data_IF_799557054839
#
_entry.id   IF_799557054839
#
_cell.length_a   1.000
_cell.length_b   1.000
_cell.length_c   1.000
_cell.angle_alpha   90.00
_cell.angle_beta   90.00
_cell.angle_gamma   90.00
#
_symmetry.space_group_name_H-M   'P 1'
#
loop_
_entity.id
_entity.type
_entity.pdbx_description
1 polymer ?
#
# COMPACT_ATOMS: atom_id res chain seq x y z
N UNK A 1 -21.82 -26.78 -11.89
CA UNK A 1 -21.26 -26.17 -12.04
C UNK A 1 -21.29 -24.55 -11.56
N UNK A 2 -21.57 -24.15 -13.11
CA UNK A 2 -21.97 -22.82 -13.84
C UNK A 2 -22.24 -21.84 -12.93
N UNK A 3 -23.44 -22.00 -11.79
CA UNK A 3 -23.58 -21.14 -10.34
C UNK A 3 -22.69 -20.97 -9.59
N UNK A 4 -21.64 -21.59 -9.43
CA UNK A 4 -20.47 -20.86 -8.38
C UNK A 4 -19.50 -20.39 -9.09
N UNK A 5 -19.35 -19.79 -10.47
CA UNK A 5 -18.31 -19.21 -11.30
C UNK A 5 -19.29 -17.57 -11.87
N UNK A 6 -20.62 -18.12 -12.00
CA UNK A 6 -21.34 -16.89 -12.20
C UNK A 6 -21.20 -15.60 -10.60
N UNK A 7 -21.51 -16.68 -9.87
CA UNK A 7 -21.48 -15.88 -8.59
C UNK A 7 -19.30 -15.32 -8.09
N UNK A 8 -18.57 -16.28 -9.00
CA UNK A 8 -17.38 -15.49 -8.45
C UNK A 8 -16.80 -14.41 -9.79
N UNK A 9 -17.48 -14.25 -11.21
CA UNK A 9 -18.13 -13.71 -12.12
C UNK A 9 -18.33 -12.27 -11.29
N UNK A 10 -19.62 -12.13 -10.92
CA UNK A 10 -20.17 -11.35 -10.33
C UNK A 10 -19.68 -10.18 -9.15
N UNK A 11 -18.89 -11.14 -8.29
CA UNK A 11 -17.73 -10.83 -7.51
C UNK A 11 -16.98 -9.83 -8.26
N UNK A 12 -16.17 -10.03 -9.35
CA UNK A 12 -15.01 -9.54 -10.06
C UNK A 12 -15.37 -8.35 -10.15
N UNK A 13 -16.67 -8.27 -10.84
CA UNK A 13 -17.37 -7.03 -11.80
C UNK A 13 -17.34 -5.82 -10.78
N UNK A 14 -18.28 -6.54 -9.89
CA UNK A 14 -18.56 -5.87 -8.45
C UNK A 14 -17.44 -4.79 -8.03
N UNK A 15 -16.48 -5.14 -7.48
CA UNK A 15 -15.12 -4.98 -6.99
C UNK A 15 -14.52 -4.42 -7.98
N UNK A 16 -14.56 -4.24 -9.54
CA UNK A 16 -14.10 -3.43 -10.27
C UNK A 16 -14.63 -2.19 -10.61
N UNK A 17 -16.28 -2.28 -10.79
CA UNK A 17 -17.34 -0.70 -10.31
C UNK A 17 -16.98 -0.37 -9.10
N UNK A 18 -16.80 -0.86 -7.81
CA UNK A 18 -16.41 -0.36 -6.90
C UNK A 18 -15.35 0.71 -6.99
N UNK A 19 -13.79 0.39 -7.46
CA UNK A 19 -12.80 0.47 -8.03
C UNK A 19 -13.09 2.01 -8.69
N UNK A 20 -13.72 2.10 -9.62
CA UNK A 20 -14.19 2.57 -11.08
C UNK A 20 -14.95 3.87 -10.03
N UNK A 21 -16.14 3.75 -9.25
CA UNK A 21 -16.58 4.79 -8.40
C UNK A 21 -15.69 5.47 -7.21
N UNK A 22 -14.72 4.95 -6.51
CA UNK A 22 -14.55 5.36 -5.85
C UNK A 22 -12.79 6.81 -6.27
N UNK A 23 -13.02 6.23 -8.14
CA UNK A 23 -11.89 7.37 -8.55
C UNK A 23 -12.74 7.97 -9.49
N UNK A 24 -14.10 7.99 -9.49
CA UNK A 24 -15.02 9.32 -10.43
C UNK A 24 -15.31 9.94 -8.65
N UNK A 25 -15.44 9.85 -7.82
CA UNK A 25 -15.70 10.46 -6.50
C UNK A 25 -14.69 11.16 -5.83
N UNK A 26 -13.10 10.75 -6.57
CA UNK A 26 -11.55 11.43 -6.01
C UNK A 26 -11.71 12.83 -7.20
N UNK A 27 -12.36 12.11 -8.52
CA UNK A 27 -12.01 13.32 -9.56
C UNK A 27 -13.04 14.69 -9.46
N UNK A 28 -14.25 13.79 -9.12
CA UNK A 28 -15.27 15.08 -8.52
C UNK A 28 -15.00 15.92 -7.82
N UNK A 29 -14.57 15.47 -6.61
CA UNK A 29 -14.17 15.99 -4.89
C UNK A 29 -13.28 17.21 -5.44
N UNK A 30 -12.25 16.56 -6.66
CA UNK A 30 -11.12 17.76 -7.07
C UNK A 30 -11.12 18.50 -7.86
N UNK A 31 -12.48 18.63 -8.47
CA UNK A 31 -12.88 19.45 -10.00
C UNK A 31 -13.68 20.57 -8.49
N UNK A 32 -15.13 19.64 -7.35
CA UNK A 32 -15.27 20.71 -6.56
C UNK A 32 -14.06 21.69 -5.74
N UNK A 33 -13.32 21.19 -5.66
CA UNK A 33 -12.40 21.90 -4.97
C UNK A 33 -11.73 23.10 -5.61
N UNK A 34 -11.36 22.59 -6.65
CA UNK A 34 -10.86 23.37 -8.34
C UNK A 34 -11.47 24.55 -8.47
N UNK A 35 -13.19 24.49 -8.67
CA UNK A 35 -13.96 25.69 -8.53
C UNK A 35 -14.23 26.42 -7.19
N UNK A 36 -14.04 25.54 -5.88
CA UNK A 36 -14.58 26.28 -4.77
C UNK A 36 -12.88 27.95 -4.75
N UNK A 37 -11.70 26.64 -5.45
CA UNK A 37 -10.66 28.07 -5.04
C UNK A 37 -10.70 29.31 -6.15
N UNK A 38 -11.55 28.43 -7.63
CA UNK A 38 -11.59 29.73 -8.37
C UNK A 38 -12.79 30.78 -7.69
N UNK A 39 -14.11 29.98 -7.35
CA UNK A 39 -14.58 31.04 -6.61
C UNK A 39 -14.16 32.00 -5.32
N UNK A 40 -13.30 31.26 -4.35
CA UNK A 40 -12.24 32.71 -3.60
C UNK A 40 -11.29 33.03 -4.32
N UNK A 41 -11.04 32.83 -5.44
CA UNK A 41 -10.19 34.07 -5.96
C UNK A 41 -11.01 34.71 -6.24
N UNK A 42 -12.02 34.72 -6.79
CA UNK A 42 -13.03 35.63 -7.84
C UNK A 42 -13.41 36.45 -6.83
N UNK A 43 -14.02 35.83 -5.61
CA UNK A 43 -14.35 36.47 -4.08
C UNK A 43 -13.54 37.37 -3.92
N UNK A 44 -11.78 37.23 -3.59
CA UNK A 44 -11.28 38.40 -3.07
C UNK A 44 -11.01 39.37 -4.33
N UNK A 45 -10.85 39.05 -6.10
CA UNK A 45 -10.80 39.68 -7.24
C UNK A 45 -12.40 40.96 -6.49
N UNK A 46 -12.79 40.32 -6.47
CA UNK A 46 -14.63 41.48 -6.36
C UNK A 46 -14.23 42.39 -5.05
N UNK A 47 -13.85 42.05 -4.27
CA UNK A 47 -13.68 42.66 -2.60
C UNK A 47 -12.47 43.78 -3.30
N UNK A 48 -11.56 43.09 -3.52
CA UNK A 48 -10.63 43.91 -4.14
C UNK A 48 -11.17 44.96 -5.03
N UNK A 49 -11.98 45.26 -5.79
CA UNK A 49 -12.72 45.95 -6.46
C UNK A 49 -13.40 46.91 -5.86
N UNK A 50 -14.42 46.56 -5.25
CA UNK A 50 -15.86 47.00 -3.57
C UNK A 50 -14.53 47.92 -3.41
N UNK A 51 -13.12 47.53 -2.43
CA UNK A 51 -12.69 48.11 -1.78
C UNK A 51 -11.87 49.43 -2.33
N UNK A 52 -11.55 49.56 -3.59
CA UNK A 52 -11.01 50.66 -4.34
C UNK A 52 -12.31 51.61 -4.71
N UNK A 53 -13.53 51.19 -4.63
CA UNK A 53 -14.93 51.85 -4.62
C UNK A 53 -15.51 52.67 -3.27
N UNK A 54 -15.61 51.65 -2.29
CA UNK A 54 -15.25 51.82 -1.20
C UNK A 54 -14.32 53.15 -0.22
N UNK A 55 -12.60 52.57 -0.73
CA UNK A 55 -12.02 53.88 -0.16
C UNK A 55 -12.24 55.27 -1.22
N UNK A 56 -13.14 55.26 -1.90
CA UNK A 56 -13.38 57.11 -2.77
C UNK A 56 -14.28 57.29 -2.04
N UNK A 57 -15.73 56.45 -0.90
CA UNK A 57 -17.11 56.95 -0.91
C UNK A 57 -17.01 56.97 0.76
N UNK A 58 -15.82 56.20 1.47
CA UNK A 58 -15.34 56.43 2.83
C UNK A 58 -14.64 57.81 3.10
N UNK A 59 -14.23 58.25 2.31
CA UNK A 59 -13.96 60.15 3.15
C UNK A 59 -14.77 61.00 3.93
N UNK A 60 -15.98 60.60 3.44
CA UNK A 60 -17.01 61.36 4.23
C UNK A 60 -17.82 60.85 5.68
N UNK A 61 -17.14 60.95 6.29
CA UNK A 61 -18.07 60.64 7.57
C UNK A 61 -17.28 60.80 9.35
N UNK A 62 -17.43 61.15 9.81
CA UNK A 62 -16.64 61.45 11.38
C UNK A 62 -17.51 60.52 12.37
N UNK A 63 -16.62 59.62 12.70
CA UNK A 63 -17.31 58.69 13.73
C UNK A 63 -17.21 59.40 15.27
N UNK A 64 -18.01 59.47 16.03
CA UNK A 64 -18.22 59.99 17.70
C UNK A 64 -17.94 59.29 18.44
N UNK A 65 -16.84 59.54 19.25
CA UNK A 65 -17.12 58.61 20.60
C UNK A 65 -18.08 57.81 21.00
N UNK A 66 -18.12 56.69 21.38
CA UNK A 66 -18.83 55.71 22.57
C UNK A 66 -18.18 55.53 23.64
N UNK A 67 -18.10 56.19 24.65
CA UNK A 67 -18.29 55.87 26.08
C UNK A 67 -18.97 54.96 26.72
N UNK A 68 -18.26 54.37 27.24
CA UNK A 68 -19.14 52.71 28.10
C UNK A 68 -18.70 52.14 28.73
N UNK A 69 -18.54 52.13 30.06
CA UNK A 69 -19.49 51.95 31.23
C UNK A 69 -20.29 50.86 31.98
N UNK A 70 -19.52 50.20 32.09
CA UNK A 70 -19.70 49.00 33.24
C UNK A 70 -18.71 48.38 33.93
N UNK A 71 -18.65 49.05 35.63
CA UNK A 71 -17.78 48.35 36.26
C UNK A 71 -18.59 47.51 37.48
N UNK A 72 -17.52 46.24 37.46
CA UNK A 72 -17.93 45.32 38.03
C UNK A 72 -16.85 45.13 39.61
N UNK A 73 -17.34 44.98 40.71
CA UNK A 73 -16.56 44.96 41.93
C UNK A 73 -15.13 44.88 42.13
N UNK A 74 -14.97 43.92 40.44
CA UNK A 74 -13.39 42.99 40.85
C UNK A 74 -12.25 44.56 40.03
N UNK A 75 -13.04 45.22 38.71
CA UNK A 75 -12.47 46.44 38.33
C UNK A 75 -11.69 47.72 39.52
N UNK A 76 -12.66 47.72 40.65
CA UNK A 76 -12.23 48.57 41.56
C UNK A 76 -10.78 48.04 42.84
N UNK A 77 -11.13 46.47 42.62
CA UNK A 77 -9.99 45.90 43.15
C UNK A 77 -8.91 46.17 42.49
N UNK A 78 -8.58 46.00 41.24
CA UNK A 78 -7.78 46.40 40.14
C UNK A 78 -6.91 47.71 40.10
N UNK A 79 -7.97 48.80 40.37
CA UNK A 79 -8.05 50.16 40.22
C UNK A 79 -7.45 50.46 41.97
N UNK A 80 -7.81 50.13 42.70
CA UNK A 80 -6.80 49.93 44.35
C UNK A 80 -5.44 49.73 44.26
N UNK A 81 -5.37 48.15 43.85
CA UNK A 81 -4.23 47.30 43.40
C UNK A 81 -3.28 48.54 42.47
N UNK A 82 -3.68 49.01 41.60
CA UNK A 82 -3.20 49.86 40.53
C UNK A 82 -2.54 51.38 41.15
N UNK A 83 -3.87 51.75 42.13
CA UNK A 83 -2.88 53.19 42.84
C UNK A 83 -1.91 52.81 43.77
N UNK A 84 -2.21 51.71 44.54
CA UNK A 84 -1.41 51.25 45.81
C UNK A 84 0.11 51.30 44.63
N UNK A 85 0.55 50.59 43.36
CA UNK A 85 1.23 50.16 43.02
C UNK A 85 1.53 51.39 41.85
N UNK A 86 0.69 52.65 41.66
CA UNK A 86 1.15 53.83 41.51
C UNK A 86 2.10 54.47 42.40
N UNK A 87 1.23 54.74 43.66
CA UNK A 87 2.52 55.19 44.97
C UNK A 87 3.67 54.78 45.07
N UNK A 88 3.78 53.85 44.60
CA UNK A 88 5.10 52.82 44.65
C UNK A 88 6.01 53.13 43.87
N UNK A 89 5.39 53.55 42.70
CA UNK A 89 6.03 53.54 41.54
C UNK A 89 6.53 55.41 41.69
N UNK A 90 5.80 56.72 42.38
CA UNK A 90 6.44 57.81 42.65
C UNK A 90 7.22 57.88 44.00
N UNK A 91 7.43 56.46 44.36
CA UNK A 91 8.02 56.73 45.81
C UNK A 91 9.78 56.07 45.54
N UNK A 92 10.13 55.56 44.58
CA UNK A 92 11.28 54.70 44.56
C UNK A 92 12.52 55.03 43.59
N UNK A 93 13.42 55.67 43.70
CA UNK A 93 14.93 55.65 42.62
C UNK A 93 14.71 54.82 41.30
N UNK A 94 13.89 55.60 40.53
CA UNK A 94 13.88 56.00 39.24
C UNK A 94 14.52 57.00 38.38
N UNK A 95 14.17 58.15 39.47
CA UNK A 95 14.57 59.42 39.31
C UNK A 95 16.44 59.66 38.53
N UNK A 96 17.22 58.38 39.41
CA UNK A 96 18.59 59.03 39.19
C UNK A 96 18.90 57.98 37.54
N UNK A 97 17.95 56.95 37.46
CA UNK A 97 17.65 56.45 35.89
C UNK A 97 17.47 56.94 34.84
N UNK A 98 16.81 57.84 35.19
CA UNK A 98 16.12 58.88 34.13
C UNK A 98 17.08 59.73 33.28
N UNK A 99 18.53 59.98 34.11
CA UNK A 99 19.71 61.11 33.53
C UNK A 99 20.74 60.21 32.60
N UNK A 100 20.55 58.72 32.56
CA UNK A 100 21.86 58.38 32.11
C UNK A 100 21.52 58.21 30.24
N UNK A 101 20.53 58.51 29.79
CA UNK A 101 20.05 58.03 28.47
C UNK A 101 20.24 59.52 27.68
N UNK A 102 21.28 59.51 26.82
CA UNK A 102 21.11 61.05 26.18
C UNK A 102 19.62 61.73 25.39
N UNK A 103 19.42 62.76 25.38
CA UNK A 103 18.24 63.79 25.12
C UNK A 103 18.15 63.38 23.89
N UNK A 104 19.55 63.11 22.73
CA UNK A 104 19.29 62.82 22.05
C UNK A 104 19.57 61.38 21.13
N UNK A 105 19.37 60.05 22.35
CA UNK A 105 19.06 58.85 22.37
C UNK A 105 17.77 58.90 22.57
N UNK A 106 17.13 59.16 23.24
CA UNK A 106 15.34 59.75 23.55
C UNK A 106 14.84 60.50 22.82
N UNK A 107 14.93 61.30 22.05
CA UNK A 107 14.70 61.82 20.70
C UNK A 107 15.18 61.27 19.53
N UNK A 108 16.26 60.42 19.82
CA UNK A 108 16.21 59.57 17.97
C UNK A 108 15.22 58.38 18.39
N UNK A 109 14.98 57.54 19.49
CA UNK A 109 14.26 56.62 19.46
C UNK A 109 12.90 57.08 19.86
N UNK A 110 12.18 58.45 19.93
CA UNK A 110 10.57 58.53 19.66
C UNK A 110 10.54 59.38 18.58
N UNK A 111 11.58 59.59 17.39
CA UNK A 111 11.44 59.93 16.05
C UNK A 111 11.29 59.00 15.09
N UNK A 112 12.23 57.57 15.72
CA UNK A 112 11.86 56.34 15.70
C UNK A 112 10.57 55.22 15.59
N UNK A 113 10.12 55.71 16.84
CA UNK A 113 8.71 55.35 17.44
C UNK A 113 7.63 55.99 16.84
N UNK A 114 8.07 57.42 16.23
CA UNK A 114 6.73 58.18 15.49
C UNK A 114 7.08 57.57 13.87
N UNK A 115 8.32 57.60 13.41
CA UNK A 115 8.26 57.02 11.90
C UNK A 115 7.53 55.64 12.41
N UNK A 116 7.77 54.74 13.16
CA UNK A 116 6.93 53.38 13.10
C UNK A 116 5.96 53.36 13.48
N UNK A 117 4.50 54.51 14.02
CA UNK A 117 3.65 55.05 14.40
C UNK A 117 2.89 55.75 13.60
N UNK A 118 3.62 56.47 11.94
CA UNK A 118 3.02 56.69 10.81
C UNK A 118 2.43 55.75 9.99
N UNK A 119 0.65 55.78 10.11
CA UNK A 119 -0.25 54.83 9.74
C UNK A 119 0.06 54.22 8.28
N UNK A 120 0.43 55.02 7.44
CA UNK A 120 1.21 54.58 5.98
C UNK A 120 2.45 53.65 6.42
N UNK A 121 3.24 53.88 6.54
CA UNK A 121 4.74 53.17 7.23
C UNK A 121 4.17 51.27 7.55
N UNK A 122 3.28 51.43 8.26
CA UNK A 122 2.45 50.25 9.42
C UNK A 122 2.11 49.42 8.19
N UNK A 123 0.97 50.05 7.54
CA UNK A 123 0.32 49.59 6.46
C UNK A 123 1.23 48.86 5.24
N UNK A 124 2.26 49.54 4.86
CA UNK A 124 2.89 49.40 4.02
C UNK A 124 3.99 47.98 4.49
N UNK A 125 4.82 47.96 5.46
CA UNK A 125 5.32 46.62 6.49
C UNK A 125 4.34 45.23 6.54
N UNK A 126 2.65 45.58 7.24
CA UNK A 126 1.91 44.20 7.10
C UNK A 126 1.73 44.21 5.68
N UNK A 127 1.18 45.03 4.80
CA UNK A 127 1.30 43.99 3.43
C UNK A 127 2.36 43.46 3.15
N UNK A 128 3.82 44.20 2.76
CA UNK A 128 4.69 43.30 2.90
C UNK A 128 4.55 41.86 3.53
N UNK A 129 4.69 42.02 4.86
CA UNK A 129 4.50 40.68 4.87
C UNK A 129 3.39 39.66 5.30
N UNK A 130 2.28 40.68 4.47
CA UNK A 130 1.03 39.76 3.63
C UNK A 130 1.63 39.05 2.57
N UNK A 131 1.98 40.13 1.29
CA UNK A 131 2.60 39.45 0.35
C UNK A 131 3.71 38.07 0.46
N UNK A 132 4.83 38.39 1.14
CA UNK A 132 5.65 37.21 1.80
C UNK A 132 4.59 35.96 2.30
N UNK A 133 3.72 36.39 3.12
CA UNK A 133 3.16 34.81 4.02
C UNK A 133 2.47 34.26 2.17
N UNK A 134 1.71 34.83 1.89
CA UNK A 134 1.06 34.69 0.25
C UNK A 134 1.54 33.63 -0.26
N UNK A 135 2.94 34.14 -0.60
CA UNK A 135 4.13 33.84 -1.82
C UNK A 135 4.86 32.46 -1.09
N UNK A 136 5.01 33.13 0.11
CA UNK A 136 5.68 30.88 0.88
C UNK A 136 4.31 29.99 0.62
N UNK A 137 3.12 30.21 0.98
CA UNK A 137 2.15 29.68 0.94
C UNK A 137 1.71 28.69 -0.48
N UNK A 138 1.83 29.93 -1.62
CA UNK A 138 1.93 29.65 -3.29
C UNK A 138 3.53 28.37 -3.24
N UNK A 139 4.08 28.68 -2.69
CA UNK A 139 5.25 27.97 -3.40
C UNK A 139 5.08 26.67 -2.60
N UNK A 140 4.82 26.60 -1.64
CA UNK A 140 4.41 25.27 -0.77
C UNK A 140 3.43 24.54 -1.10
N UNK A 141 2.11 24.97 -1.78
CA UNK A 141 1.40 24.48 -2.57
C UNK A 141 1.85 23.88 -4.01
N UNK A 142 2.73 24.48 -4.58
CA UNK A 142 3.42 24.07 -5.52
C UNK A 142 3.97 22.57 -5.43
N UNK A 143 4.78 22.61 -4.23
CA UNK A 143 6.00 22.04 -4.15
C UNK A 143 5.34 20.40 -3.85
N UNK A 144 4.37 20.55 -2.93
CA UNK A 144 3.15 19.61 -2.91
C UNK A 144 2.76 18.67 -3.69
N UNK A 145 1.66 19.94 -4.68
CA UNK A 145 1.66 19.00 -6.08
C UNK A 145 2.92 18.58 -6.79
N UNK A 146 3.82 18.69 -6.86
CA UNK A 146 4.79 18.51 -7.74
C UNK A 146 5.11 16.97 -6.85
N UNK A 147 5.40 17.04 -5.56
CA UNK A 147 5.53 15.76 -4.81
C UNK A 147 4.23 14.98 -4.89
N UNK A 148 3.12 15.01 -5.24
CA UNK A 148 2.09 14.17 -5.57
C UNK A 148 2.52 14.20 -6.87
N UNK A 149 2.62 14.89 -7.48
CA UNK A 149 3.18 13.60 -9.36
C UNK A 149 4.50 12.89 -9.45
N UNK A 150 4.98 13.10 -8.87
CA UNK A 150 6.46 12.13 -7.85
C UNK A 150 6.00 11.10 -8.01
N UNK A 151 4.94 11.28 -6.86
CA UNK A 151 4.80 10.02 -6.21
C UNK A 151 3.61 9.38 -6.87
N UNK A 152 2.78 9.83 -8.05
CA UNK A 152 1.93 9.28 -8.67
C UNK A 152 2.61 8.86 -9.95
N UNK A 153 3.78 9.09 -10.53
CA UNK A 153 4.63 8.95 -11.07
C UNK A 153 5.26 7.28 -11.07
N UNK A 154 5.97 7.20 -9.47
CA UNK A 154 6.85 6.28 -8.49
C UNK A 154 5.92 4.56 -8.34
N UNK A 155 4.27 5.08 -8.43
CA UNK A 155 3.48 4.02 -8.13
C UNK A 155 3.02 3.75 -9.34
N UNK A 156 2.92 4.68 -10.65
CA UNK A 156 2.88 3.50 -11.76
C UNK A 156 3.72 2.80 -11.84
N UNK A 157 5.23 3.29 -11.92
CA UNK A 157 6.32 2.31 -11.97
C UNK A 157 6.17 0.81 -11.20
N UNK A 158 5.88 1.49 -10.16
CA UNK A 158 5.62 0.30 -8.57
C UNK A 158 5.04 -0.85 -9.74
N UNK A 159 3.07 -0.24 -9.95
CA UNK A 159 2.11 -1.09 -10.93
C UNK A 159 3.10 -2.31 -12.04
N UNK A 160 3.52 -1.28 -12.83
CA UNK A 160 4.16 -2.51 -13.84
C UNK A 160 5.76 -2.83 -13.29
N UNK A 161 6.05 -2.51 -12.27
CA UNK A 161 6.80 -3.82 -11.54
C UNK A 161 6.16 -4.89 -10.81
N UNK A 162 4.97 -4.52 -10.17
CA UNK A 162 4.19 -5.49 -9.50
C UNK A 162 3.18 -6.55 -10.82
N UNK A 163 3.28 -5.85 -11.99
CA UNK A 163 2.78 -6.81 -12.61
C UNK A 163 3.06 -7.61 -13.65
N UNK A 164 5.00 -7.63 -13.59
CA UNK A 164 5.73 -8.29 -14.02
C UNK A 164 5.62 -9.66 -13.26
N UNK A 165 6.11 -9.36 -11.60
CA UNK A 165 6.30 -10.07 -10.84
C UNK A 165 4.88 -11.11 -10.92
N UNK A 166 4.14 -10.61 -11.04
CA UNK A 166 2.54 -11.35 -10.74
C UNK A 166 2.69 -12.34 -12.06
N UNK A 167 3.14 -11.95 -13.26
CA UNK A 167 3.13 -12.82 -14.65
C UNK A 167 4.62 -13.96 -14.29
N UNK A 168 5.25 -13.81 -13.55
CA UNK A 168 6.87 -14.29 -13.12
C UNK A 168 6.59 -15.26 -11.84
N UNK A 169 5.70 -15.06 -10.88
CA UNK A 169 4.68 -15.85 -10.68
C UNK A 169 3.75 -16.88 -10.73
N UNK A 170 2.86 -16.21 -11.97
CA UNK A 170 2.15 -17.40 -12.12
C UNK A 170 2.72 -18.68 -13.15
N UNK A 171 3.71 -18.12 -14.27
CA UNK A 171 4.77 -19.25 -14.65
C UNK A 171 5.25 -19.95 -14.07
N UNK A 172 5.54 -19.63 -12.69
CA UNK A 172 6.58 -20.46 -11.60
C UNK A 172 5.95 -21.41 -10.85
N UNK A 173 4.30 -21.17 -10.71
CA UNK A 173 3.50 -21.93 -10.42
C UNK A 173 2.75 -23.29 -11.17
N UNK A 174 2.75 -22.77 -12.41
CA UNK A 174 2.58 -23.38 -13.67
C UNK A 174 3.49 -24.46 -13.72
N UNK A 175 4.80 -24.42 -13.69
CA UNK A 175 6.35 -25.06 -13.76
C UNK A 175 6.01 -25.79 -12.85
N UNK A 176 6.13 -25.56 -11.28
CA UNK A 176 6.02 -26.59 -10.31
C UNK A 176 4.66 -27.88 -10.38
N UNK A 177 3.39 -27.35 -10.95
CA UNK A 177 2.34 -28.07 -11.10
C UNK A 177 2.69 -29.11 -12.20
N UNK A 178 3.20 -28.64 -13.81
CA UNK A 178 3.97 -29.48 -14.61
C UNK A 178 5.00 -30.61 -13.89
N UNK A 179 5.36 -30.38 -13.00
CA UNK A 179 6.93 -30.68 -12.38
C UNK A 179 6.43 -31.74 -11.61
N UNK A 180 5.09 -31.36 -10.29
CA UNK A 180 4.21 -32.73 -9.99
C UNK A 180 4.06 -33.39 -10.87
N UNK A 181 3.27 -33.43 -11.48
CA UNK A 181 2.52 -34.04 -12.46
C UNK A 181 3.23 -35.09 -13.13
N UNK A 182 4.64 -34.24 -13.57
CA UNK A 182 5.71 -35.00 -14.31
C UNK A 182 5.74 -36.52 -13.29
N UNK A 183 6.69 -36.17 -12.05
CA UNK A 183 6.79 -37.06 -10.71
C UNK A 183 6.07 -37.99 -10.68
N UNK A 184 4.40 -37.34 -10.59
CA UNK A 184 3.50 -38.69 -10.49
C UNK A 184 3.28 -39.36 -11.44
N UNK A 185 3.63 -39.39 -12.87
CA UNK A 185 3.75 -40.21 -14.55
C UNK A 185 4.75 -41.19 -13.86
N UNK A 186 5.95 -40.58 -13.42
CA UNK A 186 7.27 -41.54 -13.60
C UNK A 186 6.65 -42.50 -12.16
N UNK A 187 6.57 -42.34 -11.03
CA UNK A 187 6.11 -43.44 -10.26
C UNK A 187 5.12 -44.20 -10.50
N UNK A 188 3.89 -43.62 -11.04
CA UNK A 188 2.92 -44.69 -12.09
C UNK A 188 3.64 -45.88 -13.25
N UNK A 189 4.75 -45.01 -14.22
CA UNK A 189 5.31 -45.77 -15.44
C UNK A 189 5.82 -46.99 -14.11
N UNK A 190 6.98 -46.25 -13.11
CA UNK A 190 7.61 -47.15 -12.43
C UNK A 190 6.65 -48.65 -11.67
N UNK A 191 5.89 -48.51 -10.99
CA UNK A 191 4.56 -49.34 -10.19
C UNK A 191 4.25 -50.02 -11.86
N UNK A 192 3.69 -49.70 -12.98
CA UNK A 192 3.39 -50.49 -13.65
C UNK A 192 4.64 -51.53 -14.18
N UNK A 193 5.98 -50.91 -14.89
CA UNK A 193 7.32 -51.37 -15.15
C UNK A 193 7.00 -53.08 -14.07
N UNK A 194 7.17 -52.91 -12.64
CA UNK A 194 7.59 -53.91 -11.15
C UNK A 194 6.68 -55.02 -11.72
N UNK A 195 5.26 -54.20 -11.90
CA UNK A 195 4.50 -55.27 -12.05
C UNK A 195 4.05 -56.22 -12.99
N UNK A 196 4.45 -55.42 -14.31
CA UNK A 196 4.95 -56.40 -15.58
C UNK A 196 6.13 -57.31 -15.21
N UNK A 197 7.21 -56.63 -14.59
CA UNK A 197 8.16 -57.61 -14.26
C UNK A 197 7.99 -58.55 -13.74
N UNK A 198 7.58 -58.37 -12.28
CA UNK A 198 6.65 -59.81 -11.45
C UNK A 198 5.60 -60.56 -12.31
N UNK A 199 4.82 -60.03 -13.30
CA UNK A 199 3.95 -61.28 -14.08
C UNK A 199 5.31 -62.16 -14.45
N UNK A 200 6.30 -61.55 -15.64
CA UNK A 200 7.09 -62.48 -16.64
C UNK A 200 7.39 -63.29 -15.84
N UNK A 201 8.10 -62.97 -13.92
CA UNK A 201 8.56 -64.14 -13.20
C UNK A 201 7.67 -64.86 -13.18
N UNK A 202 6.58 -64.47 -12.42
CA UNK A 202 5.49 -65.70 -12.11
C UNK A 202 5.35 -66.67 -13.61
N UNK A 203 5.32 -66.48 -14.45
CA UNK A 203 4.69 -66.72 -15.80
C UNK A 203 6.54 -67.86 -16.25
N UNK A 204 7.74 -67.31 -15.74
CA UNK A 204 8.59 -68.06 -16.34
C UNK A 204 9.07 -69.28 -15.08
N UNK A 205 8.40 -68.67 -14.16
CA UNK A 205 8.34 -69.98 -12.71
C UNK A 205 7.45 -70.83 -13.25
N UNK A 206 6.02 -70.82 -13.95
CA UNK A 206 5.51 -71.62 -13.99
C UNK A 206 6.05 -72.66 -15.05
N UNK A 207 6.51 -72.08 -16.29
CA UNK A 207 7.21 -72.26 -17.51
C UNK A 207 8.04 -73.47 -17.04
N UNK A 208 9.10 -73.16 -16.42
CA UNK A 208 9.92 -73.90 -16.26
C UNK A 208 10.11 -75.14 -14.88
N UNK A 209 8.81 -74.75 -14.02
CA UNK A 209 8.63 -76.36 -13.27
C UNK A 209 7.44 -77.02 -14.43
N UNK A 210 6.73 -76.39 -15.06
CA UNK A 210 5.97 -77.24 -16.37
C UNK A 210 7.34 -78.34 -17.00
N UNK A 211 8.62 -77.75 -17.46
CA UNK A 211 9.44 -78.33 -17.77
C UNK A 211 10.26 -79.38 -17.02
N UNK A 212 10.42 -78.77 -15.94
CA UNK A 212 10.94 -79.80 -15.17
C UNK A 212 10.26 -81.10 -14.74
N UNK A 213 8.79 -80.82 -14.61
CA UNK A 213 7.71 -81.81 -14.58
C UNK A 213 7.57 -83.24 -16.08
N UNK A 214 7.63 -82.07 -16.99
CA UNK A 214 7.42 -83.00 -17.88
C UNK A 214 9.24 -83.87 -18.12
N UNK A 215 9.96 -83.44 -18.13
CA UNK A 215 11.42 -84.04 -18.00
C UNK A 215 11.67 -85.38 -16.62
N UNK A 216 11.10 -85.34 -16.02
CA UNK A 216 11.03 -86.27 -14.93
C UNK A 216 10.05 -86.78 -15.17
N UNK A 217 8.61 -86.77 -15.91
CA UNK A 217 7.80 -88.01 -16.09
C UNK A 217 8.27 -88.58 -17.52
N UNK A 218 9.46 -88.11 -18.46
CA UNK A 218 10.11 -89.00 -19.55
C UNK A 218 10.61 -89.79 -18.94
N UNK A 219 12.17 -89.53 -17.62
CA UNK A 219 12.91 -90.32 -17.42
C UNK A 219 12.16 -91.23 -16.59
N UNK A 220 10.99 -91.25 -15.65
CA UNK A 220 10.19 -92.44 -14.80
C UNK A 220 9.35 -93.31 -16.20
N UNK A 221 8.93 -92.74 -17.47
CA UNK A 221 8.60 -93.63 -18.93
C UNK A 221 9.53 -93.91 -19.29
N UNK A 222 10.54 -93.82 -19.19
CA UNK A 222 11.83 -94.49 -19.61
C UNK A 222 12.31 -95.57 -19.11
N UNK A 223 12.17 -94.93 -17.91
CA UNK A 223 12.98 -96.64 -16.60
C UNK A 223 11.82 -97.26 -16.65
N UNK A 224 10.31 -97.41 -16.87
CA UNK A 224 9.47 -98.36 -16.82
C UNK A 224 9.29 -98.58 -17.84
N UNK A 225 9.79 -98.84 -19.81
CA UNK A 225 9.88 -98.88 -20.65
C UNK A 225 11.15 -100.08 -20.48
N UNK A 226 12.09 -99.22 -19.85
CA UNK A 226 13.32 -100.13 -19.75
C UNK A 226 13.45 -101.21 -19.19
N UNK A 227 12.83 -101.39 -18.07
CA UNK A 227 12.16 -102.70 -16.91
C UNK A 227 11.15 -103.77 -17.80
N UNK A 228 10.39 -102.70 -18.57
CA UNK A 228 9.93 -103.94 -19.14
C UNK A 228 10.39 -104.72 -20.23
N UNK A 229 10.87 -103.84 -20.98
CA UNK A 229 11.76 -104.67 -22.48
C UNK A 229 12.68 -105.68 -21.74
N UNK A 230 13.41 -105.31 -20.64
CA UNK A 230 14.15 -106.19 -19.75
C UNK A 230 13.54 -107.46 -19.13
N UNK A 231 12.65 -107.28 -18.81
CA UNK A 231 11.42 -108.80 -18.21
C UNK A 231 11.04 -109.46 -19.88
N UNK A 232 11.03 -108.79 -20.38
CA UNK A 232 10.22 -109.52 -21.83
C UNK A 232 11.50 -110.03 -21.98
N UNK A 233 13.00 -109.80 -22.19
CA UNK A 233 13.75 -110.56 -22.85
C UNK A 233 14.23 -111.61 -21.73
N UNK A 234 14.14 -111.31 -20.21
CA UNK A 234 14.53 -112.36 -19.73
C UNK A 234 12.92 -113.20 -19.69
N UNK A 235 12.08 -113.51 -20.24
CA UNK A 235 11.44 -114.18 -20.34
C UNK A 235 11.34 -115.36 -21.29
N UNK A 236 11.77 -114.41 -22.39
CA UNK A 236 12.29 -115.17 -24.18
C UNK A 236 13.33 -116.14 -24.08
N UNK A 237 14.34 -115.56 -23.20
CA UNK A 237 15.81 -116.10 -23.11
C UNK A 237 15.72 -117.70 -22.09
N UNK A 238 14.63 -117.32 -21.39
CA UNK A 238 14.37 -118.93 -20.86
C UNK A 238 13.06 -119.47 -21.32
N UNK A 239 12.63 -119.38 -22.04
CA UNK A 239 11.77 -120.17 -23.25
C UNK A 239 13.42 -120.72 -24.41
N UNK A 240 13.87 -120.06 -24.86
CA UNK A 240 14.71 -120.34 -25.54
C UNK A 240 15.72 -121.34 -24.63
N UNK A 241 16.10 -121.55 -23.50
CA UNK A 241 16.84 -122.26 -22.61
C UNK A 241 16.72 -124.37 -21.94
N UNK A 242 14.92 -124.08 -22.32
CA UNK A 242 14.87 -125.15 -22.24
C UNK A 242 14.76 -125.34 -20.66
N UNK A 243 13.95 -126.18 -20.43
CA UNK A 243 14.28 -127.03 -18.58
C UNK A 243 15.42 -128.45 -19.18
#
# INVERSE_FOLDING_TARGET
>A
MEMRELIRQAKILALLEEQEAKKRQMEEEMERWKKEQEEKITVIQAEEEEEKEEVEVEEERPLERRRGGGSTSKDAEIAERAQESAVHLESGEDQEVEMTVPEEEREAAGRQIEAERDPVKRRAKEEEQQMAWRYRLSQERVRRLEAAERAKKDLRAAEVRMGKIRAETELATKLDTLIQSVEALLVAQREQMQYERSQDIKINGIRSGFKDFACDMMKHLLTEVHIAINKTREFCTRQASGP
#
